data_IF_247106623476
#
_entry.id   IF_247106623476
#
_cell.length_a   1.000
_cell.length_b   1.000
_cell.length_c   1.000
_cell.angle_alpha   90.00
_cell.angle_beta   90.00
_cell.angle_gamma   90.00
#
_symmetry.space_group_name_H-M   'P 1'
#
loop_
_entity.id
_entity.type
_entity.pdbx_description
1 polymer ?
#
# COMPACT_ATOMS: atom_id res chain seq x y z
N UNK A 1 -28.03 2.91 -8.80
CA UNK A 1 -29.06 2.72 -9.65
C UNK A 1 -30.33 1.96 -9.57
N UNK A 2 -31.18 2.82 -10.25
CA UNK A 2 -32.92 2.51 -9.38
C UNK A 2 -33.40 0.78 -10.06
N UNK A 3 -34.36 0.53 -9.15
CA UNK A 3 -35.04 -0.70 -9.77
C UNK A 3 -35.72 -0.58 -10.48
N UNK A 4 -35.89 -1.75 -10.77
CA UNK A 4 -36.76 -1.86 -12.19
C UNK A 4 -38.36 -3.26 -11.49
N UNK A 5 -38.72 -2.44 -11.36
CA UNK A 5 -40.35 -3.48 -11.26
C UNK A 5 -40.81 -3.83 -12.29
N UNK A 6 -41.49 -5.07 -12.60
CA UNK A 6 -41.52 -5.79 -13.14
C UNK A 6 -43.42 -5.88 -13.36
N UNK A 7 -44.25 -5.42 -14.38
CA UNK A 7 -45.67 -5.46 -15.10
C UNK A 7 -46.44 -6.56 -14.58
N UNK A 8 -47.86 -5.95 -14.20
CA UNK A 8 -48.01 -7.07 -13.68
C UNK A 8 -49.38 -7.53 -14.46
N UNK A 9 -49.64 -8.97 -15.39
CA UNK A 9 -50.38 -9.01 -16.43
C UNK A 9 -52.40 -9.29 -16.21
N UNK A 10 -52.71 -8.72 -17.01
CA UNK A 10 -54.69 -8.77 -16.80
C UNK A 10 -55.06 -10.07 -16.99
N UNK A 11 -56.15 -10.65 -16.16
CA UNK A 11 -56.88 -11.92 -16.76
C UNK A 11 -57.74 -12.09 -17.56
N UNK A 12 -58.01 -13.20 -18.22
CA UNK A 12 -58.95 -13.47 -19.25
C UNK A 12 -59.92 -14.48 -18.67
N UNK A 13 -61.32 -14.21 -18.85
CA UNK A 13 -62.58 -15.08 -19.42
C UNK A 13 -63.30 -15.83 -18.57
N UNK A 14 -64.75 -16.37 -18.86
CA UNK A 14 -65.29 -16.95 -18.09
C UNK A 14 -66.36 -17.82 -19.10
N UNK A 15 -66.23 -18.87 -18.90
CA UNK A 15 -67.47 -20.05 -19.17
C UNK A 15 -67.96 -20.59 -20.92
N UNK A 16 -68.63 -21.70 -21.09
CA UNK A 16 -69.02 -22.35 -20.56
C UNK A 16 -69.01 -23.91 -20.98
N UNK A 17 -69.18 -25.18 -20.82
CA UNK A 17 -70.57 -25.92 -20.95
C UNK A 17 -70.57 -26.73 -19.80
N UNK A 18 -71.69 -27.65 -20.37
CA UNK A 18 -73.05 -28.86 -18.87
C UNK A 18 -72.76 -30.12 -19.55
N UNK A 19 -73.26 -30.94 -18.72
CA UNK A 19 -73.19 -32.72 -18.39
C UNK A 19 -74.51 -32.97 -19.01
N UNK A 20 -74.43 -34.18 -19.06
CA UNK A 20 -75.33 -35.46 -17.95
C UNK A 20 -74.45 -36.77 -18.29
N UNK A 21 -75.41 -37.84 -17.34
CA UNK A 21 -75.40 -38.90 -16.84
C UNK A 21 -74.78 -40.45 -16.90
N UNK A 22 -74.82 -41.16 -16.74
CA UNK A 22 -76.08 -42.02 -15.79
C UNK A 22 -75.64 -42.75 -15.27
N UNK A 23 -76.64 -44.07 -14.64
CA UNK A 23 -76.54 -44.91 -13.87
C UNK A 23 -75.98 -46.39 -14.42
N UNK A 24 -75.95 -47.36 -13.42
CA UNK A 24 -76.76 -48.46 -13.25
C UNK A 24 -76.66 -49.05 -12.12
N UNK A 25 -77.38 -49.32 -11.44
CA UNK A 25 -77.72 -50.72 -10.36
C UNK A 25 -76.76 -52.14 -10.51
N UNK A 26 -76.64 -53.08 -9.66
CA UNK A 26 -77.05 -54.09 -9.70
C UNK A 26 -77.27 -54.70 -8.18
N UNK A 27 -78.88 -55.72 -7.76
CA UNK A 27 -79.10 -55.78 -6.63
C UNK A 27 -79.23 -57.87 -6.61
N UNK A 28 -79.81 -58.49 -5.37
CA UNK A 28 -79.57 -58.32 -4.13
C UNK A 28 -78.59 -59.40 -3.28
N UNK A 29 -78.72 -59.23 -2.26
CA UNK A 29 -79.28 -60.56 -1.51
C UNK A 29 -79.72 -59.74 0.32
N UNK A 30 -81.01 -60.14 0.53
CA UNK A 30 -81.01 -60.08 1.88
C UNK A 30 -82.21 -60.78 2.54
N UNK A 31 -82.24 -61.05 3.68
CA UNK A 31 -83.23 -61.27 4.75
C UNK A 31 -83.75 -60.58 5.13
N UNK A 32 -84.80 -59.90 5.56
CA UNK A 32 -85.37 -59.19 5.97
C UNK A 32 -86.18 -59.32 7.60
N UNK A 33 -85.68 -58.81 8.89
CA UNK A 33 -86.53 -58.44 9.89
C UNK A 33 -86.81 -57.02 10.46
N UNK A 34 -87.95 -57.15 10.48
CA UNK A 34 -88.73 -55.80 11.44
C UNK A 34 -88.47 -54.41 10.78
N UNK A 35 -89.07 -53.59 10.67
CA UNK A 35 -89.62 -52.12 10.78
C UNK A 35 -90.43 -52.04 11.93
N UNK A 36 -90.70 -51.04 12.57
CA UNK A 36 -90.95 -49.90 12.81
C UNK A 36 -89.68 -48.62 13.89
N UNK A 37 -89.73 -47.65 13.64
CA UNK A 37 -90.31 -46.50 12.99
C UNK A 37 -88.90 -44.72 12.81
N UNK A 38 -89.28 -44.27 11.98
CA UNK A 38 -88.16 -43.14 11.27
C UNK A 38 -88.04 -42.17 12.49
N UNK A 39 -87.38 -41.48 12.86
CA UNK A 39 -87.38 -39.90 13.54
C UNK A 39 -86.83 -39.10 12.34
N UNK A 40 -87.33 -37.66 12.30
CA UNK A 40 -87.24 -36.68 11.45
C UNK A 40 -85.59 -36.77 10.69
N UNK A 41 -85.59 -35.63 9.87
CA UNK A 41 -84.88 -35.05 8.65
C UNK A 41 -83.87 -33.92 9.70
N UNK A 42 -82.87 -34.53 11.05
CA UNK A 42 -82.50 -33.75 11.41
C UNK A 42 -81.06 -33.25 11.36
N UNK A 43 -80.87 -31.84 11.33
CA UNK A 43 -80.00 -31.22 11.42
C UNK A 43 -78.44 -31.38 12.13
N UNK A 44 -77.64 -32.03 10.97
CA UNK A 44 -76.74 -33.08 11.44
C UNK A 44 -75.37 -31.73 11.85
N UNK A 45 -75.38 -31.88 13.18
CA UNK A 45 -74.49 -31.03 14.30
C UNK A 45 -73.37 -31.91 13.95
N UNK A 46 -72.19 -30.94 13.43
CA UNK A 46 -70.76 -31.77 13.21
C UNK A 46 -70.27 -31.13 14.30
N UNK A 47 -70.27 -32.39 15.11
CA UNK A 47 -69.18 -32.08 16.61
C UNK A 47 -67.80 -31.84 16.99
N UNK A 48 -67.24 -31.14 15.69
CA UNK A 48 -65.89 -31.44 15.88
C UNK A 48 -65.19 -31.22 17.10
N UNK A 49 -64.38 -31.78 17.82
CA UNK A 49 -64.46 -32.15 18.95
C UNK A 49 -63.19 -31.07 19.58
N UNK A 50 -63.56 -30.61 20.26
CA UNK A 50 -62.58 -29.43 21.02
C UNK A 50 -61.24 -28.93 20.76
N UNK A 51 -60.58 -30.63 21.36
CA UNK A 51 -59.46 -31.46 21.43
C UNK A 51 -58.72 -31.46 19.88
N UNK A 52 -59.68 -31.82 18.58
CA UNK A 52 -59.38 -31.37 17.54
C UNK A 52 -58.78 -30.16 16.96
N UNK A 53 -59.11 -28.62 17.59
CA UNK A 53 -58.64 -27.38 17.53
C UNK A 53 -57.11 -27.77 17.28
N UNK A 54 -56.55 -27.56 15.69
CA UNK A 54 -55.39 -27.89 15.66
C UNK A 54 -53.91 -26.33 15.99
N UNK A 55 -54.24 -26.13 17.54
CA UNK A 55 -53.19 -24.74 17.53
C UNK A 55 -51.92 -25.08 17.17
N UNK A 56 -51.24 -26.81 17.01
CA UNK A 56 -50.22 -26.69 16.52
C UNK A 56 -49.92 -26.73 15.10
N UNK A 57 -48.93 -25.39 14.47
CA UNK A 57 -48.99 -25.47 13.28
C UNK A 57 -48.38 -26.47 12.49
N UNK A 58 -48.08 -27.17 11.56
CA UNK A 58 -47.72 -28.48 11.21
C UNK A 58 -46.52 -28.56 10.91
N UNK A 59 -45.22 -29.62 11.22
CA UNK A 59 -44.16 -29.67 12.05
C UNK A 59 -43.16 -28.69 10.66
N UNK A 60 -42.99 -28.62 9.53
CA UNK A 60 -42.16 -27.91 8.93
C UNK A 60 -42.95 -26.14 9.02
N UNK A 61 -44.16 -25.85 9.02
CA UNK A 61 -44.26 -24.41 9.35
C UNK A 61 -44.02 -23.73 11.06
N UNK A 62 -44.14 -24.81 11.58
CA UNK A 62 -43.78 -24.95 13.06
C UNK A 62 -41.87 -24.05 13.02
N UNK A 63 -41.37 -25.35 12.51
CA UNK A 63 -39.65 -24.84 12.32
C UNK A 63 -39.36 -23.87 11.67
N UNK A 64 -40.43 -23.30 10.75
CA UNK A 64 -40.20 -21.71 10.04
C UNK A 64 -40.60 -20.86 11.00
N UNK A 65 -41.34 -20.87 11.57
CA UNK A 65 -42.02 -19.78 12.38
C UNK A 65 -40.56 -19.69 13.35
N UNK A 66 -40.07 -20.49 14.70
CA UNK A 66 -39.01 -21.24 15.09
C UNK A 66 -38.02 -20.06 14.41
N UNK A 67 -37.40 -20.86 13.40
CA UNK A 67 -36.34 -19.74 12.71
C UNK A 67 -36.29 -18.32 12.25
N UNK A 68 -37.68 -18.20 12.29
CA UNK A 68 -38.15 -16.39 11.75
C UNK A 68 -37.75 -15.83 13.44
N UNK A 69 -38.82 -16.13 13.98
CA UNK A 69 -38.65 -15.78 15.75
C UNK A 69 -37.07 -15.33 16.11
N UNK A 70 -36.29 -16.34 15.80
CA UNK A 70 -34.97 -16.36 16.04
C UNK A 70 -34.15 -15.21 15.71
N UNK A 71 -34.30 -14.86 14.10
CA UNK A 71 -33.88 -14.05 12.76
C UNK A 71 -33.39 -12.82 13.92
N UNK A 72 -34.46 -11.90 14.56
CA UNK A 72 -33.72 -11.02 15.58
C UNK A 72 -32.55 -10.43 16.38
N UNK A 73 -33.05 -12.03 17.31
CA UNK A 73 -31.88 -12.40 17.98
C UNK A 73 -30.67 -12.47 17.41
N UNK A 74 -30.16 -13.39 16.83
CA UNK A 74 -29.45 -13.96 15.75
C UNK A 74 -28.84 -12.59 15.70
N UNK A 75 -29.47 -11.89 14.86
CA UNK A 75 -29.12 -10.44 14.09
C UNK A 75 -28.83 -9.41 14.80
N UNK A 76 -29.14 -9.26 16.09
CA UNK A 76 -28.43 -8.46 17.48
C UNK A 76 -27.36 -8.99 17.73
N UNK A 77 -27.48 -9.86 18.13
CA UNK A 77 -25.50 -11.16 18.38
C UNK A 77 -24.79 -10.95 17.29
N UNK A 78 -24.92 -11.28 16.33
CA UNK A 78 -23.87 -10.68 14.95
C UNK A 78 -23.47 -9.20 15.09
N UNK A 79 -24.61 -8.45 15.14
CA UNK A 79 -24.29 -7.14 15.15
C UNK A 79 -23.37 -6.25 16.24
N UNK A 80 -23.26 -7.03 17.87
CA UNK A 80 -22.68 -6.65 18.73
C UNK A 80 -21.15 -7.71 18.57
N UNK A 81 -21.21 -8.71 17.86
CA UNK A 81 -19.74 -9.08 17.64
C UNK A 81 -19.45 -8.32 16.98
N UNK A 82 -19.79 -7.86 15.21
CA UNK A 82 -19.12 -7.49 14.57
C UNK A 82 -18.63 -6.02 15.29
N UNK A 83 -19.54 -5.18 15.58
CA UNK A 83 -19.09 -3.95 16.26
C UNK A 83 -18.27 -4.13 17.50
N UNK A 84 -17.80 -5.30 18.57
CA UNK A 84 -16.65 -5.46 19.34
C UNK A 84 -15.60 -5.81 18.83
N UNK A 85 -15.91 -6.81 17.45
CA UNK A 85 -14.71 -7.14 16.41
C UNK A 85 -14.20 -5.69 16.05
N UNK A 86 -14.92 -4.54 15.39
CA UNK A 86 -14.56 -3.27 14.65
C UNK A 86 -13.81 -2.76 15.77
N UNK A 87 -14.09 -2.60 17.51
CA UNK A 87 -13.84 -1.88 18.28
C UNK A 87 -12.41 -2.16 18.88
N UNK A 88 -11.98 -3.75 18.77
CA UNK A 88 -11.31 -4.19 19.37
C UNK A 88 -9.85 -4.31 17.67
N UNK A 89 -10.39 -3.76 16.84
CA UNK A 89 -9.28 -3.67 15.79
C UNK A 89 -8.86 -1.85 16.05
N UNK A 90 -10.05 -0.93 16.07
CA UNK A 90 -9.69 0.60 16.46
C UNK A 90 -8.99 0.62 17.50
N UNK A 91 -9.09 -0.18 18.83
CA UNK A 91 -8.52 -0.36 19.67
C UNK A 91 -6.77 -0.81 19.38
N UNK A 92 -6.47 -1.70 18.89
CA UNK A 92 -5.44 -2.34 18.38
C UNK A 92 -4.71 -1.29 17.27
N UNK A 93 -5.64 -0.58 16.60
CA UNK A 93 -4.41 0.33 15.68
C UNK A 93 -4.09 1.66 16.49
N UNK A 94 -5.20 2.15 17.45
CA UNK A 94 -4.57 2.99 18.40
C UNK A 94 -3.43 2.69 19.13
N UNK A 95 -3.50 1.46 19.42
CA UNK A 95 -2.05 0.80 20.45
C UNK A 95 -1.04 1.06 19.26
N UNK A 96 -0.99 0.53 18.14
CA UNK A 96 -0.18 0.53 17.69
C UNK A 96 0.65 1.82 16.56
N UNK A 97 -0.41 2.58 16.45
CA UNK A 97 -0.20 4.07 16.26
C UNK A 97 0.86 5.33 17.58
N UNK A 98 0.18 4.98 19.16
CA UNK A 98 0.77 5.00 20.04
C UNK A 98 1.77 4.46 20.15
N UNK A 99 2.24 3.38 19.78
CA UNK A 99 3.83 2.81 20.32
C UNK A 99 4.54 3.06 19.00
N UNK A 100 3.90 3.13 17.90
CA UNK A 100 5.10 3.56 16.70
C UNK A 100 5.30 5.35 17.30
N UNK A 101 3.98 6.30 17.45
CA UNK A 101 4.51 7.42 18.18
C UNK A 101 5.53 7.61 19.49
N UNK A 102 5.49 6.40 20.38
CA UNK A 102 6.73 6.57 21.40
C UNK A 102 8.35 6.14 20.70
N UNK A 103 7.88 5.15 20.11
CA UNK A 103 9.50 4.53 19.25
C UNK A 103 9.92 6.02 18.33
N UNK A 104 8.79 6.67 17.36
CA UNK A 104 9.74 7.90 16.88
C UNK A 104 10.10 8.81 17.96
N UNK A 105 9.50 9.14 19.01
CA UNK A 105 9.74 10.37 19.90
C UNK A 105 10.89 9.69 20.76
N UNK A 106 11.40 8.63 20.96
CA UNK A 106 12.40 7.64 21.57
C UNK A 106 14.04 8.00 20.51
N UNK A 107 13.54 7.44 19.68
CA UNK A 107 14.80 7.60 18.53
C UNK A 107 14.70 8.48 17.92
N UNK A 108 13.97 9.19 17.60
CA UNK A 108 13.88 10.81 16.54
C UNK A 108 14.79 10.84 15.47
N UNK A 109 14.53 9.83 14.42
CA UNK A 109 15.55 9.64 13.30
C UNK A 109 15.54 10.57 12.06
N UNK A 110 16.31 10.99 12.27
CA UNK A 110 16.99 11.81 11.21
C UNK A 110 17.89 11.14 9.91
N UNK A 111 17.63 12.17 8.66
CA UNK A 111 18.53 11.75 7.77
C UNK A 111 19.91 12.26 8.20
N UNK A 112 21.09 11.38 7.61
CA UNK A 112 22.58 11.67 7.28
C UNK A 112 22.32 13.25 6.82
N UNK A 113 23.94 13.64 7.09
CA UNK A 113 23.84 14.62 6.61
C UNK A 113 25.37 14.20 5.82
N UNK A 114 25.74 14.84 4.44
CA UNK A 114 26.69 14.72 3.79
C UNK A 114 27.51 15.61 3.32
N UNK A 115 29.12 15.79 3.06
CA UNK A 115 29.91 16.91 2.40
C UNK A 115 31.01 16.14 1.65
N UNK A 116 30.93 16.63 0.83
CA UNK A 116 32.39 16.63 -0.07
C UNK A 116 33.77 17.61 0.56
N UNK A 117 34.99 16.78 0.97
CA UNK A 117 36.06 17.66 1.57
C UNK A 117 37.02 17.51 0.60
N UNK A 118 36.87 16.75 -0.57
CA UNK A 118 38.40 17.42 -1.45
C UNK A 118 37.44 16.64 -2.72
N UNK A 119 37.90 17.16 -3.91
CA UNK A 119 37.78 16.37 -5.20
C UNK A 119 39.53 16.24 -5.82
N UNK A 120 39.57 15.14 -5.78
CA UNK A 120 40.76 14.61 -7.38
C UNK A 120 40.44 15.01 -8.53
N UNK A 121 41.03 15.78 -9.50
CA UNK A 121 40.31 15.57 -10.69
C UNK A 121 41.45 15.58 -11.99
N UNK A 122 41.36 14.49 -12.78
CA UNK A 122 42.16 14.81 -14.02
C UNK A 122 41.46 14.10 -15.40
N UNK A 123 42.03 14.61 -16.33
CA UNK A 123 41.68 14.38 -17.42
C UNK A 123 40.66 15.06 -18.12
N UNK A 124 40.52 16.67 -17.95
CA UNK A 124 39.55 17.80 -18.09
C UNK A 124 40.44 18.98 -19.06
N UNK A 125 41.41 18.83 -19.39
CA UNK A 125 42.43 19.66 -20.05
C UNK A 125 41.80 19.86 -21.66
N UNK A 126 41.62 18.92 -22.05
CA UNK A 126 41.30 19.08 -23.16
C UNK A 126 39.92 19.40 -23.37
N UNK A 127 39.00 20.38 -22.66
CA UNK A 127 38.15 20.42 -22.38
C UNK A 127 37.70 21.65 -23.75
N UNK A 128 38.17 22.55 -24.12
CA UNK A 128 38.33 22.86 -25.07
C UNK A 128 38.49 22.76 -27.06
N UNK A 129 38.74 21.84 -26.93
CA UNK A 129 39.45 20.89 -28.20
C UNK A 129 38.36 19.98 -28.59
N UNK A 130 37.02 20.72 -28.48
CA UNK A 130 35.98 19.62 -29.19
C UNK A 130 35.82 18.34 -28.82
N UNK A 131 36.86 17.53 -28.28
CA UNK A 131 37.25 16.51 -27.94
C UNK A 131 36.66 15.75 -27.07
N UNK A 132 36.61 14.35 -26.89
CA UNK A 132 35.90 13.23 -26.27
C UNK A 132 36.25 13.44 -25.00
N UNK A 133 36.39 13.59 -23.99
CA UNK A 133 36.88 13.58 -22.78
C UNK A 133 36.75 12.16 -22.38
N UNK A 134 37.38 11.55 -21.43
CA UNK A 134 37.65 10.78 -20.54
C UNK A 134 38.16 10.67 -18.67
N UNK A 135 37.31 11.59 -17.61
CA UNK A 135 37.73 12.26 -17.07
C UNK A 135 37.80 11.43 -15.67
N UNK A 136 38.57 11.59 -14.90
CA UNK A 136 38.99 10.44 -13.38
C UNK A 136 38.62 11.76 -12.72
N UNK A 137 37.84 11.09 -11.53
CA UNK A 137 37.60 12.03 -10.35
C UNK A 137 37.13 11.09 -9.37
N UNK A 138 38.48 11.19 -8.27
CA UNK A 138 37.75 11.10 -6.90
C UNK A 138 37.57 11.90 -6.03
N UNK A 139 36.51 11.66 -5.46
CA UNK A 139 35.76 12.89 -4.33
C UNK A 139 35.97 12.00 -2.68
N UNK A 140 36.35 12.84 -1.77
CA UNK A 140 36.28 12.52 -0.24
C UNK A 140 34.85 12.75 -0.15
N UNK A 141 34.22 11.77 0.18
CA UNK A 141 33.02 11.24 0.43
C UNK A 141 32.28 12.00 1.85
N UNK A 142 32.31 12.35 2.93
CA UNK A 142 31.66 12.58 4.44
C UNK A 142 30.07 12.47 4.32
N UNK A 143 29.96 10.78 4.99
CA UNK A 143 28.65 10.58 5.18
C UNK A 143 28.51 11.00 7.21
N UNK A 144 27.96 11.40 7.54
CA UNK A 144 27.90 11.62 8.97
C UNK A 144 26.20 11.31 9.95
N UNK A 145 26.32 10.77 10.89
CA UNK A 145 25.21 10.44 10.94
C UNK A 145 25.23 10.90 12.71
N UNK A 146 26.02 11.82 13.13
CA UNK A 146 26.49 12.60 14.47
C UNK A 146 24.92 12.89 14.88
N UNK A 147 23.76 13.42 14.16
CA UNK A 147 22.63 13.52 14.46
C UNK A 147 21.70 12.73 14.92
N UNK A 148 22.76 11.62 14.98
CA UNK A 148 21.48 10.16 15.23
C UNK A 148 21.99 9.62 16.68
N UNK A 149 21.57 10.07 17.69
CA UNK A 149 21.89 9.30 18.99
C UNK A 149 21.41 7.82 19.31
N UNK A 150 20.55 6.62 18.73
CA UNK A 150 20.15 5.56 19.03
C UNK A 150 20.12 4.85 17.40
N UNK A 151 19.96 5.20 16.75
CA UNK A 151 19.52 4.78 15.28
C UNK A 151 21.15 4.81 14.21
N UNK A 152 21.58 3.69 13.53
CA UNK A 152 22.45 3.49 12.86
C UNK A 152 22.15 2.94 11.77
N UNK A 153 22.81 3.15 10.51
CA UNK A 153 22.65 3.29 8.80
C UNK A 153 23.28 2.09 8.54
N UNK A 154 22.69 0.62 7.88
CA UNK A 154 23.61 0.19 6.88
C UNK A 154 23.18 1.08 5.52
N UNK A 155 24.58 1.09 4.97
CA UNK A 155 24.42 2.04 3.79
C UNK A 155 24.51 0.46 2.80
N UNK A 156 23.86 -0.20 1.12
CA UNK A 156 23.67 -0.87 1.02
C UNK A 156 24.30 -0.79 -0.36
N UNK A 157 25.08 -1.88 -1.36
CA UNK A 157 25.33 -1.22 -2.91
C UNK A 157 24.34 -1.57 -3.85
N UNK A 158 25.10 -0.98 -4.58
CA UNK A 158 23.91 0.02 -5.98
C UNK A 158 23.69 0.99 -5.84
N UNK A 159 24.09 1.66 -4.91
CA UNK A 159 23.95 2.89 -4.78
C UNK A 159 25.32 3.86 -5.88
N UNK A 160 24.99 5.56 -6.13
CA UNK A 160 26.29 5.23 -7.10
C UNK A 160 26.44 7.18 -6.86
N UNK A 161 27.63 7.84 -7.23
CA UNK A 161 27.73 9.15 -7.04
C UNK A 161 28.26 9.29 -8.55
N UNK A 162 27.96 10.77 -8.68
CA UNK A 162 27.89 11.54 -10.10
C UNK A 162 28.53 12.61 -10.19
N UNK A 163 29.59 13.13 -10.99
CA UNK A 163 29.74 14.53 -10.72
C UNK A 163 29.40 14.89 -12.20
N UNK A 164 28.80 16.39 -12.11
CA UNK A 164 28.22 16.85 -13.43
C UNK A 164 28.53 18.63 -13.14
N UNK A 165 29.17 18.81 -14.25
CA UNK A 165 29.51 20.42 -14.80
C UNK A 165 28.03 20.99 -15.67
N UNK A 166 27.50 22.37 -15.59
CA UNK A 166 26.45 22.60 -16.11
C UNK A 166 25.36 21.94 -16.59
N UNK A 167 25.07 20.83 -15.81
CA UNK A 167 23.91 19.93 -15.90
C UNK A 167 24.91 18.49 -16.68
N UNK A 168 25.53 19.02 -17.51
CA UNK A 168 26.20 17.51 -18.31
C UNK A 168 27.07 16.91 -16.98
N UNK A 169 26.94 15.46 -17.46
CA UNK A 169 27.47 14.73 -16.54
C UNK A 169 29.11 14.25 -16.75
N UNK A 170 30.08 14.58 -15.84
CA UNK A 170 31.56 14.55 -15.83
C UNK A 170 31.83 12.98 -15.80
N UNK A 171 31.59 12.36 -14.92
CA UNK A 171 32.12 10.94 -13.90
C UNK A 171 30.90 10.82 -13.14
N UNK A 172 30.82 9.13 -13.05
CA UNK A 172 30.28 8.42 -12.21
C UNK A 172 30.81 7.20 -11.51
N UNK A 173 31.16 6.66 -10.31
CA UNK A 173 30.88 5.72 -9.55
C UNK A 173 30.19 5.39 -8.66
N UNK A 174 30.42 3.56 -8.16
CA UNK A 174 29.56 3.29 -7.37
C UNK A 174 29.46 3.72 -5.53
N UNK A 175 28.58 3.84 -5.41
CA UNK A 175 28.57 4.25 -3.88
C UNK A 175 29.08 2.85 -2.38
N UNK A 176 29.97 2.79 -1.70
CA UNK A 176 30.23 1.53 -1.60
C UNK A 176 29.29 1.40 -0.10
N UNK A 177 29.35 -0.16 0.22
CA UNK A 177 28.55 -0.53 0.87
C UNK A 177 29.13 -0.56 2.36
N UNK A 178 28.78 0.04 3.34
CA UNK A 178 29.14 -0.08 4.95
C UNK A 178 28.36 -0.02 5.75
N UNK A 179 28.84 0.21 7.15
CA UNK A 179 27.72 0.30 8.11
C UNK A 179 28.51 1.58 8.98
N UNK A 180 27.31 2.88 9.15
CA UNK A 180 27.52 3.62 10.57
C UNK A 180 26.51 3.09 11.79
N UNK A 181 27.16 3.49 12.93
CA UNK A 181 26.87 3.20 14.28
C UNK A 181 26.16 4.59 14.23
N UNK A 182 25.57 4.53 15.45
CA UNK A 182 24.72 6.06 16.14
C UNK A 182 25.67 6.80 16.18
N UNK A 183 25.52 8.27 16.01
CA UNK A 183 26.61 9.60 15.96
C UNK A 183 27.86 9.06 15.64
N UNK A 184 28.39 8.13 14.76
CA UNK A 184 29.62 7.64 13.63
C UNK A 184 29.36 8.21 12.29
N UNK A 185 30.70 8.99 11.93
CA UNK A 185 30.81 9.79 10.68
C UNK A 185 31.85 8.78 9.97
N UNK A 186 31.91 8.61 8.27
CA UNK A 186 33.02 7.95 7.34
C UNK A 186 33.21 9.30 6.51
N UNK A 187 34.35 8.91 6.24
CA UNK A 187 35.26 9.50 5.18
C UNK A 187 35.53 8.46 4.19
N UNK A 188 34.98 8.54 2.88
CA UNK A 188 35.83 7.45 1.46
C UNK A 188 35.90 7.78 0.67
N UNK A 189 36.65 7.59 -0.14
CA UNK A 189 37.21 8.28 -2.14
C UNK A 189 36.19 7.24 -2.69
N UNK A 190 35.24 8.12 -3.27
CA UNK A 190 34.28 7.82 -4.38
C UNK A 190 35.10 8.24 -5.57
N UNK A 191 35.68 6.87 -5.93
CA UNK A 191 36.06 6.59 -7.72
C UNK A 191 35.41 6.26 -8.69
N UNK A 192 35.85 7.56 -9.44
CA UNK A 192 34.10 8.25 -10.42
C UNK A 192 35.01 8.45 -11.91
N UNK A 193 34.83 8.00 -12.87
CA UNK A 193 34.99 7.57 -14.30
C UNK A 193 33.98 8.39 -14.97
N UNK A 194 34.48 8.91 -15.86
CA UNK A 194 33.76 9.98 -17.81
C UNK A 194 34.34 8.55 -18.88
N UNK A 195 34.16 8.27 -19.80
CA UNK A 195 33.83 7.91 -21.31
C UNK A 195 33.63 8.41 -21.96
N UNK A 196 34.18 9.18 -22.99
CA UNK A 196 33.42 9.92 -23.84
C UNK A 196 32.79 11.19 -23.81
N UNK A 197 32.71 11.44 -22.90
CA UNK A 197 32.04 12.96 -22.30
C UNK A 197 32.41 14.25 -23.51
N UNK A 198 31.36 14.46 -24.00
CA UNK A 198 31.42 16.27 -24.29
C UNK A 198 30.71 16.84 -23.95
N UNK A 199 31.42 18.18 -23.88
CA UNK A 199 30.36 19.48 -23.26
C UNK A 199 30.04 20.22 -25.02
N UNK A 200 29.02 21.43 -24.54
CA UNK A 200 28.69 22.12 -25.77
C UNK A 200 29.80 23.25 -26.06
N UNK A 201 30.22 24.03 -26.60
CA UNK A 201 30.69 24.91 -26.96
C UNK A 201 30.46 26.33 -25.91
N UNK A 202 29.53 26.12 -25.63
CA UNK A 202 29.25 27.45 -24.56
C UNK A 202 29.85 26.75 -23.05
N UNK A 203 29.58 25.64 -22.98
CA UNK A 203 30.21 25.09 -21.40
C UNK A 203 31.51 25.00 -21.42
N UNK A 204 32.15 24.86 -22.67
CA UNK A 204 33.86 24.74 -22.71
C UNK A 204 33.69 25.73 -22.16
N UNK A 205 33.60 27.01 -23.33
CA UNK A 205 33.91 28.58 -23.14
C UNK A 205 33.54 29.19 -21.57
N UNK A 206 32.80 28.55 -20.88
CA UNK A 206 32.31 29.33 -20.11
C UNK A 206 33.02 28.42 -19.32
N UNK A 207 33.72 27.16 -19.33
CA UNK A 207 34.35 25.92 -17.89
C UNK A 207 35.75 26.69 -18.00
N UNK A 208 36.29 27.12 -19.06
CA UNK A 208 37.53 27.87 -19.14
C UNK A 208 37.82 29.27 -18.68
N UNK A 209 36.28 30.19 -18.58
CA UNK A 209 36.32 31.51 -17.41
C UNK A 209 36.32 30.78 -16.44
N UNK A 210 35.46 29.98 -15.78
CA UNK A 210 35.28 29.61 -14.49
C UNK A 210 36.40 28.96 -13.90
N UNK A 211 37.37 28.69 -15.12
CA UNK A 211 38.71 28.11 -14.62
C UNK A 211 40.04 29.20 -14.47
N UNK A 212 39.90 29.68 -15.44
CA UNK A 212 40.47 31.39 -15.14
C UNK A 212 40.17 32.40 -14.18
N UNK A 213 39.02 32.38 -13.67
CA UNK A 213 38.34 32.89 -12.17
C UNK A 213 38.64 31.90 -10.89
N UNK A 214 39.76 30.88 -11.40
CA UNK A 214 39.54 29.98 -9.93
C UNK A 214 38.77 29.55 -9.13
N UNK A 215 37.58 29.57 -10.02
CA UNK A 215 36.08 28.97 -9.27
C UNK A 215 35.24 28.30 -9.91
N UNK A 216 35.40 27.21 -10.29
CA UNK A 216 34.49 25.61 -10.83
C UNK A 216 33.29 25.58 -10.42
N UNK A 217 32.19 25.58 -11.05
CA UNK A 217 30.95 25.29 -10.08
C UNK A 217 30.46 23.73 -10.56
N UNK A 218 30.47 22.87 -9.59
CA UNK A 218 30.26 21.53 -9.86
C UNK A 218 29.34 21.04 -8.97
N UNK A 219 28.44 19.86 -9.62
CA UNK A 219 27.15 19.67 -8.76
C UNK A 219 27.82 18.00 -8.35
N UNK A 220 27.88 17.41 -7.01
CA UNK A 220 28.16 16.34 -6.94
C UNK A 220 26.93 15.13 -6.31
N UNK A 221 26.18 14.92 -6.90
CA UNK A 221 25.04 14.07 -6.47
C UNK A 221 25.49 12.42 -5.95
N UNK A 222 25.45 11.94 -4.88
CA UNK A 222 24.85 10.95 -4.88
C UNK A 222 23.07 10.09 -4.51
N UNK A 223 23.61 8.71 -4.95
CA UNK A 223 22.18 8.03 -4.86
C UNK A 223 22.03 7.23 -3.83
N UNK A 224 21.75 7.04 -3.40
CA UNK A 224 22.03 5.49 -1.97
C UNK A 224 21.29 5.10 -1.34
N UNK A 225 20.60 3.49 -1.58
CA UNK A 225 19.64 2.91 -0.84
C UNK A 225 20.68 2.75 0.76
N UNK A 226 19.59 2.80 1.38
CA UNK A 226 20.15 2.70 3.03
C UNK A 226 18.48 2.18 3.86
N UNK A 227 19.17 1.46 4.83
CA UNK A 227 18.16 0.92 6.09
C UNK A 227 18.66 1.66 7.57
N UNK A 228 17.81 1.95 7.94
CA UNK A 228 17.89 2.56 9.05
C UNK A 228 17.51 1.67 10.34
N UNK A 229 18.57 1.16 11.47
CA UNK A 229 19.12 0.22 12.12
C UNK A 229 18.38 0.77 13.68
N UNK A 230 17.44 -0.01 14.60
CA UNK A 230 17.33 0.17 15.94
C UNK A 230 17.82 -0.66 16.15
N UNK A 231 19.21 -0.26 17.20
CA UNK A 231 19.87 -1.30 18.40
C UNK A 231 20.16 -2.66 17.57
N UNK A 232 20.26 -3.80 17.79
CA UNK A 232 21.42 -5.07 17.30
C UNK A 232 20.12 -5.97 16.34
N UNK A 233 19.12 -6.10 16.46
CA UNK A 233 18.14 -7.09 16.01
C UNK A 233 16.94 -5.93 14.40
N UNK A 234 16.75 -5.06 14.89
CA UNK A 234 15.62 -4.00 14.17
C UNK A 234 16.26 -3.39 13.23
N UNK A 235 16.13 -3.61 11.72
CA UNK A 235 16.27 -2.84 10.41
C UNK A 235 14.83 -2.46 9.73
N UNK A 236 15.38 -1.02 9.66
CA UNK A 236 13.66 -0.56 8.42
C UNK A 236 14.05 -1.42 7.25
N UNK A 237 13.00 -1.41 5.90
CA UNK A 237 13.02 -1.80 4.76
C UNK A 237 14.28 -0.66 3.84
N UNK A 238 14.47 -0.63 2.83
CA UNK A 238 15.70 0.10 1.98
C UNK A 238 14.79 1.13 1.66
N UNK A 239 15.26 2.66 2.05
CA UNK A 239 15.02 3.59 1.43
C UNK A 239 15.91 4.59 0.58
N UNK A 240 15.96 5.05 -0.70
CA UNK A 240 16.44 5.87 -1.87
C UNK A 240 16.76 6.97 -0.95
N UNK A 241 18.26 7.44 -0.94
CA UNK A 241 18.51 8.45 -0.07
C UNK A 241 19.13 9.41 -1.64
N UNK A 242 19.28 10.70 -1.81
CA UNK A 242 19.84 11.21 -2.80
C UNK A 242 19.93 12.35 -2.09
N UNK A 243 21.52 12.69 -1.94
CA UNK A 243 22.22 13.71 -1.83
C UNK A 243 22.68 14.59 -2.68
N UNK A 244 22.36 15.99 -2.64
CA UNK A 244 23.23 16.78 -4.02
C UNK A 244 23.76 18.27 -3.53
N UNK A 245 25.27 17.85 -3.47
CA UNK A 245 25.93 18.86 -3.14
C UNK A 245 26.78 19.73 -4.77
N UNK A 246 26.45 21.10 -4.03
CA UNK A 246 26.47 22.20 -5.23
C UNK A 246 28.02 22.90 -4.16
N UNK A 247 29.19 22.46 -5.05
CA UNK A 247 30.84 22.71 -4.65
C UNK A 247 31.42 23.61 -6.08
N UNK A 248 32.19 24.50 -5.31
CA UNK A 248 33.29 24.97 -6.20
C UNK A 248 34.26 24.51 -5.67
N UNK A 249 35.07 24.53 -7.31
CA UNK A 249 36.76 24.01 -6.74
C UNK A 249 37.69 25.00 -7.52
N UNK A 250 38.94 24.94 -6.93
CA UNK A 250 39.85 26.19 -7.29
C UNK A 250 40.70 25.46 -8.59
N UNK A 251 40.54 24.50 -8.86
CA UNK A 251 41.39 23.71 -9.86
C UNK A 251 40.98 22.79 -10.46
N UNK A 252 41.08 22.05 -11.99
CA UNK A 252 40.77 21.23 -12.81
C UNK A 252 42.25 20.12 -13.04
N UNK A 253 42.59 20.25 -12.29
CA UNK A 253 43.91 19.22 -12.23
C UNK A 253 44.42 18.59 -11.00
N UNK A 254 44.73 17.51 -11.00
CA UNK A 254 45.30 17.47 -9.35
C UNK A 254 44.39 17.27 -8.01
N UNK A 255 44.50 17.64 -6.84
CA UNK A 255 44.07 17.88 -5.92
C UNK A 255 43.34 18.52 -5.96
N UNK A 256 41.41 18.94 -6.12
CA UNK A 256 41.27 20.44 -5.76
C UNK A 256 40.82 20.65 -4.33
N UNK A 257 40.74 21.64 -4.22
CA UNK A 257 39.88 22.34 -2.71
C UNK A 257 38.82 22.73 -2.98
N UNK A 258 37.78 21.69 -2.47
CA UNK A 258 36.48 21.45 -2.49
C UNK A 258 35.70 22.48 -1.34
N UNK A 259 35.13 23.85 -1.85
CA UNK A 259 34.45 24.43 -0.82
C UNK A 259 32.82 24.24 -1.31
N UNK A 260 32.58 23.48 -0.22
CA UNK A 260 31.20 23.17 0.15
C UNK A 260 30.35 23.82 0.94
N UNK A 261 29.10 24.27 0.73
CA UNK A 261 28.11 24.70 1.66
C UNK A 261 26.97 23.97 2.49
N UNK A 262 27.75 22.39 1.76
CA UNK A 262 26.62 21.13 2.91
C UNK A 262 25.93 20.79 1.72
N UNK A 263 25.24 19.68 1.62
CA UNK A 263 24.97 18.66 0.42
C UNK A 263 22.89 18.93 1.05
N UNK A 264 22.49 19.20 0.18
CA UNK A 264 20.92 19.06 -0.01
C UNK A 264 20.33 17.47 -0.36
N UNK A 265 19.75 17.17 0.90
CA UNK A 265 19.61 15.58 1.11
C UNK A 265 17.65 15.69 0.74
N UNK A 266 17.48 14.41 0.10
CA UNK A 266 16.14 14.54 -0.08
C UNK A 266 15.86 12.71 -0.06
N UNK A 267 14.80 12.41 0.73
CA UNK A 267 14.78 10.84 0.83
C UNK A 267 13.23 10.85 -0.03
N UNK A 268 13.54 9.83 -0.70
CA UNK A 268 12.50 9.54 -1.45
C UNK A 268 11.59 7.84 -0.99
N UNK A 269 10.51 8.12 -0.57
CA UNK A 269 9.56 6.90 0.29
C UNK A 269 9.60 5.58 -0.63
N UNK A 270 9.67 4.56 -0.74
CA UNK A 270 9.45 3.54 -1.74
C UNK A 270 7.79 3.76 -2.49
N UNK A 271 6.57 4.31 -1.56
CA UNK A 271 5.61 4.89 -2.68
C UNK A 271 5.54 5.29 -3.47
N UNK A 272 7.05 6.14 -4.18
CA UNK A 272 7.05 7.43 -5.10
C UNK A 272 7.46 6.51 -6.19
N UNK A 273 7.38 4.91 -6.27
CA UNK A 273 7.32 4.13 -8.00
C UNK A 273 5.81 3.96 -7.98
N UNK A 274 5.01 4.24 -7.93
CA UNK A 274 3.92 3.23 -8.58
C UNK A 274 2.97 4.94 -9.14
N UNK A 275 3.80 6.16 -9.66
CA UNK A 275 3.15 7.37 -10.06
C UNK A 275 4.51 7.80 -11.26
#
# INVERSE_FOLDING_TARGET
>A
MADRVHPVPAPPSRRPDQPPADATETTPLHPSFNRPLSPPRGTYIIQVPKDQVLRVPPPDRARRYKKLAARPARRRLLRRACCCSCAALLLLLLLAAASAGAAYLVFRPRAPTFSVASLSIRGLDGALSSSALSPELDAAVRADNGANRKVGVDYRGGGSVTVSYAGQRLAAGPWPAFRQAPRNATVFAAAMRGRGVRLSEEQARRLAAERAAGAVPLAVEARVPVRLRFGKVLRTWTVDVKARCDVAVDRLDGDAAAVSRGCRVRVRPLWWWWW
#
